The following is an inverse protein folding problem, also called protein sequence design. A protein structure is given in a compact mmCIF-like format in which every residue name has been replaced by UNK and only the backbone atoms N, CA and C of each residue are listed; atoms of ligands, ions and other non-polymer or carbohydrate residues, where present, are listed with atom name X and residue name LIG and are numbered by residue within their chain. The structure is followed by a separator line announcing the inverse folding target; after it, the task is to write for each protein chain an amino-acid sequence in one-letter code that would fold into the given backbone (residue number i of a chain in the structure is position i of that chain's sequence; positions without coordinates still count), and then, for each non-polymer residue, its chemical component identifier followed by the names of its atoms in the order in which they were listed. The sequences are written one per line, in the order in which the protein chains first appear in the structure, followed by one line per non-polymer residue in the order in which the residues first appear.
data_IF_399103523531
#
_entry.id   IF_399103523531
#
_cell.length_a   1.000
_cell.length_b   1.000
_cell.length_c   1.000
_cell.angle_alpha   90.00
_cell.angle_beta   90.00
_cell.angle_gamma   90.00
#
_symmetry.space_group_name_H-M   'P 1'
#
loop_
_entity.id
_entity.type
_entity.pdbx_description
1 polymer ?
#
# COMPACT_ATOMS: atom_id res chain seq x y z
N UNK A 1 5.51 56.76 3.23
CA UNK A 1 4.79 55.62 4.34
C UNK A 1 3.66 54.76 3.68
N UNK A 2 4.13 54.66 1.77
CA UNK A 2 2.96 54.13 1.17
C UNK A 2 3.00 52.89 0.49
N UNK A 3 4.45 52.09 0.54
CA UNK A 3 4.85 50.93 -0.43
C UNK A 3 4.82 49.65 0.91
N UNK A 4 4.20 50.04 2.15
CA UNK A 4 4.83 48.68 3.18
C UNK A 4 3.68 47.63 2.88
N UNK A 5 2.46 48.40 2.57
CA UNK A 5 1.17 47.28 2.19
C UNK A 5 1.23 46.61 1.38
N UNK A 6 1.48 47.12 -0.06
CA UNK A 6 1.66 46.37 -1.13
C UNK A 6 2.40 44.81 -1.05
N UNK A 7 3.85 45.18 -0.33
CA UNK A 7 4.38 44.43 0.06
C UNK A 7 4.27 42.98 0.83
N UNK A 8 3.31 42.92 1.68
CA UNK A 8 2.29 42.48 2.43
C UNK A 8 1.51 41.64 1.92
N UNK A 9 0.77 42.62 1.03
CA UNK A 9 -0.54 41.88 0.22
C UNK A 9 -0.05 40.56 -0.59
N UNK A 10 1.33 41.24 -1.56
CA UNK A 10 2.09 40.18 -1.90
C UNK A 10 2.61 38.65 -1.61
N UNK A 11 3.01 39.48 -0.04
CA UNK A 11 3.26 38.06 0.04
C UNK A 11 2.15 37.32 0.97
N UNK A 12 0.96 38.34 1.09
CA UNK A 12 -0.24 37.32 1.41
C UNK A 12 -0.69 36.55 0.52
N UNK A 13 -0.82 36.83 -1.26
CA UNK A 13 -0.96 36.43 -2.13
C UNK A 13 0.05 35.29 -2.96
N UNK A 14 1.09 35.66 -2.12
CA UNK A 14 2.03 34.17 -2.28
C UNK A 14 1.79 33.44 -1.33
N UNK A 15 1.62 33.05 -0.39
CA UNK A 15 1.16 32.27 0.80
C UNK A 15 -0.03 31.84 0.87
N UNK A 16 -1.38 32.76 0.06
CA UNK A 16 -2.73 31.64 -0.63
C UNK A 16 -2.34 31.12 -1.59
N UNK A 17 -1.21 30.66 -1.75
CA UNK A 17 -1.02 29.46 -3.19
C UNK A 17 -1.61 28.07 -2.58
N UNK A 18 -2.66 28.55 -2.01
CA UNK A 18 -3.89 27.60 -1.05
C UNK A 18 -3.87 26.43 -1.58
N UNK A 19 -3.87 25.33 -0.98
CA UNK A 19 -4.36 23.72 -1.09
C UNK A 19 -5.70 24.29 -1.96
N UNK A 20 -5.77 24.02 -2.96
CA UNK A 20 -7.49 24.25 -3.39
C UNK A 20 -8.36 23.24 -2.60
N UNK A 21 -9.55 23.52 -3.35
CA UNK A 21 -10.31 22.56 -2.16
C UNK A 21 -10.18 20.98 -2.88
N UNK A 22 -9.83 20.95 -3.99
CA UNK A 22 -9.41 19.94 -4.75
C UNK A 22 -8.52 19.16 -4.16
N UNK A 23 -6.98 19.70 -3.70
CA UNK A 23 -6.10 19.50 -3.33
C UNK A 23 -6.36 18.54 -2.00
N UNK A 24 -6.76 19.47 -1.13
CA UNK A 24 -7.30 18.27 -0.01
C UNK A 24 -8.25 17.40 -0.11
N UNK A 25 -9.51 17.60 -1.20
CA UNK A 25 -9.92 16.28 -1.26
C UNK A 25 -9.58 14.96 -1.95
N UNK A 26 -8.28 15.75 -2.78
CA UNK A 26 -7.13 14.40 -3.86
C UNK A 26 -6.59 13.89 -1.94
N UNK A 27 -6.04 14.53 -1.15
CA UNK A 27 -5.36 13.73 -0.07
C UNK A 27 -5.95 13.35 0.50
N UNK A 28 -7.04 13.62 1.14
CA UNK A 28 -8.42 12.29 1.87
C UNK A 28 -8.24 11.51 1.16
N UNK A 29 -8.65 11.18 -0.29
CA UNK A 29 -8.84 9.94 -1.52
C UNK A 29 -7.97 8.84 -0.95
N UNK A 30 -6.52 10.08 -0.80
CA UNK A 30 -5.23 9.26 -1.16
C UNK A 30 -4.95 8.48 0.41
N UNK A 31 -5.17 9.16 1.44
CA UNK A 31 -5.74 9.00 2.94
C UNK A 31 -6.66 7.30 2.95
N UNK A 32 -7.80 7.57 2.74
CA UNK A 32 -8.83 6.78 2.34
C UNK A 32 -8.29 5.50 1.81
N UNK A 33 -7.71 5.56 0.82
CA UNK A 33 -6.81 4.56 -0.09
C UNK A 33 -5.99 3.54 0.64
N UNK A 34 -4.61 4.47 1.50
CA UNK A 34 -3.83 3.71 2.31
C UNK A 34 -4.90 3.05 3.29
N UNK A 35 -5.78 3.67 3.88
CA UNK A 35 -7.00 2.60 4.73
C UNK A 35 -7.33 1.94 4.53
N UNK A 36 -7.42 1.80 2.95
CA UNK A 36 -8.34 0.23 2.69
C UNK A 36 -7.36 -1.08 2.69
N UNK A 37 -5.87 -0.34 1.87
CA UNK A 37 -4.80 -1.20 2.16
C UNK A 37 -4.47 -1.73 3.26
N UNK A 38 -4.27 -0.90 3.83
CA UNK A 38 -3.83 -1.24 5.37
C UNK A 38 -5.26 -2.55 5.89
N UNK A 39 -6.52 -2.22 5.71
CA UNK A 39 -7.70 -3.00 6.37
C UNK A 39 -7.36 -4.39 5.74
N UNK A 40 -7.22 -4.59 4.23
CA UNK A 40 -7.41 -5.62 3.59
C UNK A 40 -6.09 -6.59 3.70
N UNK A 41 -4.51 -5.74 4.07
CA UNK A 41 -3.51 -6.20 5.22
C UNK A 41 -3.57 -7.26 6.15
N UNK A 42 -4.78 -5.90 6.68
CA UNK A 42 -4.65 -6.95 8.32
C UNK A 42 -5.75 -8.09 8.01
N UNK A 43 -6.83 -7.74 7.72
CA UNK A 43 -7.78 -9.13 7.66
C UNK A 43 -7.94 -10.11 6.49
N UNK A 44 -7.19 -9.75 5.61
CA UNK A 44 -6.94 -11.15 4.72
C UNK A 44 -5.49 -11.86 4.62
N UNK A 45 -4.53 -10.48 4.68
CA UNK A 45 -2.66 -11.07 5.15
C UNK A 45 -2.63 -11.69 6.00
N UNK A 46 -3.15 -11.41 7.64
CA UNK A 46 -2.75 -11.58 8.77
C UNK A 46 -3.02 -13.46 8.15
N UNK A 47 -4.81 -13.64 7.93
CA UNK A 47 -4.81 -15.22 7.98
C UNK A 47 -4.25 -15.88 6.61
N UNK A 48 -3.64 -15.21 5.54
CA UNK A 48 -2.63 -15.89 4.46
C UNK A 48 -1.74 -16.31 4.82
N UNK A 49 -1.17 -15.68 6.05
CA UNK A 49 0.12 -16.45 6.72
C UNK A 49 -0.09 -17.57 7.32
N UNK A 50 -1.14 -17.13 8.36
CA UNK A 50 -1.33 -18.14 9.01
C UNK A 50 -2.02 -19.28 8.55
N UNK A 51 -2.55 -19.54 7.49
CA UNK A 51 -2.64 -20.73 6.91
C UNK A 51 -1.24 -21.32 6.23
N UNK A 52 -0.65 -20.29 5.59
CA UNK A 52 0.44 -20.85 5.13
C UNK A 52 1.51 -21.45 5.84
N UNK A 53 1.72 -20.86 6.86
CA UNK A 53 2.89 -21.36 7.89
C UNK A 53 2.64 -22.67 8.46
N UNK A 54 0.61 -23.13 8.79
CA UNK A 54 0.23 -24.31 9.43
C UNK A 54 0.53 -25.55 8.10
N UNK A 55 0.68 -24.90 6.63
CA UNK A 55 1.18 -26.10 5.31
C UNK A 55 2.69 -26.07 5.48
N UNK A 56 3.14 -25.21 5.83
CA UNK A 56 4.61 -25.03 5.91
C UNK A 56 5.24 -26.12 7.19
N UNK A 57 4.52 -26.35 7.91
CA UNK A 57 4.63 -27.14 9.45
C UNK A 57 4.07 -28.75 8.76
N UNK A 58 3.64 -28.96 7.36
CA UNK A 58 2.85 -30.31 7.12
C UNK A 58 1.38 -30.06 7.26
N UNK A 59 0.89 -29.62 8.11
CA UNK A 59 -0.61 -29.63 8.44
C UNK A 59 -0.93 -29.05 6.96
N UNK A 60 -2.95 -30.02 7.24
CA UNK A 60 -3.76 -29.57 6.62
C UNK A 60 -4.15 -28.24 6.56
N UNK A 61 -4.15 -27.27 5.62
CA UNK A 61 -4.74 -26.06 5.48
C UNK A 61 -5.72 -26.35 4.79
N UNK A 62 -6.68 -24.65 4.95
CA UNK A 62 -8.02 -24.33 4.20
C UNK A 62 -7.38 -23.97 2.53
N UNK A 63 -7.27 -24.58 1.77
CA UNK A 63 -6.63 -23.80 0.17
C UNK A 63 -8.33 -23.07 -0.47
N UNK A 64 -9.30 -23.69 0.01
CA UNK A 64 -10.28 -22.58 -0.14
C UNK A 64 -10.16 -20.58 0.76
N UNK A 65 -9.70 -21.33 2.21
CA UNK A 65 -9.63 -20.13 2.92
C UNK A 65 -8.23 -19.06 2.40
N UNK A 66 -6.71 -19.76 1.60
CA UNK A 66 -5.98 -18.91 1.04
C UNK A 66 -6.62 -18.73 -0.10
N UNK A 67 -6.91 -18.83 -0.98
CA UNK A 67 -7.54 -18.35 -2.31
C UNK A 67 -8.78 -17.55 -2.08
N UNK A 68 -9.05 -17.57 -1.39
CA UNK A 68 -10.52 -16.34 -0.55
C UNK A 68 -9.28 -15.16 0.11
N UNK A 69 -8.60 -15.29 0.60
CA UNK A 69 -7.65 -14.27 1.56
C UNK A 69 -6.92 -13.54 0.51
N UNK A 70 -6.14 -14.98 -0.96
CA UNK A 70 -5.70 -13.54 -1.47
C UNK A 70 -6.30 -13.02 -3.12
N UNK A 71 -7.57 -13.19 -3.09
CA UNK A 71 -8.79 -12.28 -4.09
C UNK A 71 -8.90 -11.38 -2.87
N UNK A 72 -9.09 -11.24 -1.96
CA UNK A 72 -8.94 -10.19 -1.24
C UNK A 72 -8.07 -8.99 -1.41
N UNK A 73 -6.52 -9.39 -1.50
CA UNK A 73 -5.12 -8.75 -1.23
C UNK A 73 -4.92 -8.62 -2.78
N UNK A 74 -5.11 -9.30 -3.86
CA UNK A 74 -4.61 -9.24 -5.22
C UNK A 74 -4.93 -7.88 -5.73
N UNK A 75 -6.38 -7.62 -5.93
CA UNK A 75 -7.10 -6.33 -6.86
C UNK A 75 -6.46 -5.03 -6.16
N UNK A 76 -5.94 -5.02 -5.32
CA UNK A 76 -5.73 -3.38 -4.50
C UNK A 76 -4.68 -2.85 -5.00
N UNK A 77 -3.44 -3.19 -5.54
CA UNK A 77 -2.83 -2.73 -6.23
C UNK A 77 -3.01 -1.86 -7.22
N UNK A 78 -3.13 -3.08 -7.84
CA UNK A 78 -3.72 -2.22 -9.58
C UNK A 78 -5.11 -1.72 -9.24
N UNK A 79 -6.08 -2.03 -8.54
CA UNK A 79 -7.33 -0.60 -8.26
C UNK A 79 -6.66 0.66 -8.26
N UNK A 80 -5.43 0.82 -7.12
CA UNK A 80 -5.34 1.69 -6.72
C UNK A 80 -4.08 2.69 -7.92
N UNK A 81 -3.11 2.04 -8.07
CA UNK A 81 -1.98 2.29 -9.33
C UNK A 81 -2.93 3.25 -10.13
N UNK A 82 -4.03 2.57 -10.98
CA UNK A 82 -4.83 3.22 -11.75
C UNK A 82 -5.85 4.54 -11.71
N UNK A 83 -5.39 4.68 -10.06
CA UNK A 83 -6.27 5.84 -9.49
C UNK A 83 -5.08 6.89 -9.01
N UNK A 84 -4.37 6.72 -8.55
CA UNK A 84 -2.47 7.70 -8.18
C UNK A 84 -2.40 7.66 -10.02
N UNK A 85 -2.08 6.94 -10.90
CA UNK A 85 -1.87 8.18 -11.79
C UNK A 85 -2.70 9.01 -13.14
N UNK A 86 -4.23 9.27 -12.24
CA UNK A 86 -4.67 9.56 -12.75
C UNK A 86 -4.93 11.19 -12.02
N UNK A 87 -3.94 11.49 -10.96
CA UNK A 87 -4.17 12.56 -9.96
C UNK A 87 -2.63 13.08 -10.81
N UNK A 88 -2.77 14.28 -11.74
CA UNK A 88 -1.56 15.10 -12.34
C UNK A 88 -1.76 16.56 -11.06
N UNK A 89 -0.12 15.87 -10.31
CA UNK A 89 0.49 17.09 -9.30
C UNK A 89 0.73 17.49 -10.22
N UNK A 90 0.86 19.29 -10.04
CA UNK A 90 2.46 20.28 -10.63
C UNK A 90 3.95 20.05 -9.77
N UNK A 91 4.57 19.64 -10.49
CA UNK A 91 5.79 19.79 -9.73
C UNK A 91 6.14 21.05 -8.91
N UNK A 92 5.69 22.33 -8.95
CA UNK A 92 5.56 23.50 -7.45
C UNK A 92 4.89 22.48 -6.07
N UNK A 93 4.41 21.06 -6.24
CA UNK A 93 3.81 20.38 -5.16
C UNK A 93 4.77 19.41 -4.61
N UNK A 94 5.79 19.74 -4.20
CA UNK A 94 6.95 18.84 -4.08
C UNK A 94 6.56 17.63 -3.29
N UNK A 95 5.51 18.01 -1.70
CA UNK A 95 5.70 17.18 -0.98
C UNK A 95 4.02 16.19 -0.99
N UNK A 96 3.21 16.59 -1.90
CA UNK A 96 2.17 15.63 -2.53
C UNK A 96 2.45 14.68 -3.75
N UNK A 97 3.43 15.31 -5.01
CA UNK A 97 4.26 14.68 -5.82
C UNK A 97 5.73 13.27 -5.19
N UNK A 98 6.32 13.87 -4.05
CA UNK A 98 7.08 12.77 -3.49
C UNK A 98 6.38 12.15 -2.08
N UNK A 99 5.27 12.16 -2.35
CA UNK A 99 3.80 11.45 -1.41
C UNK A 99 3.61 10.53 -2.31
N UNK A 100 2.93 10.60 -4.01
CA UNK A 100 2.39 9.86 -4.98
C UNK A 100 3.55 9.05 -5.63
N UNK A 101 4.78 9.56 -5.76
CA UNK A 101 5.71 8.95 -6.34
C UNK A 101 6.06 7.40 -5.07
N UNK A 102 6.07 8.20 -3.83
CA UNK A 102 6.20 6.96 -2.81
C UNK A 102 5.41 5.61 -2.40
N UNK A 103 4.15 6.30 -2.83
CA UNK A 103 2.90 5.77 -2.92
C UNK A 103 2.90 4.56 -3.93
N UNK A 104 3.10 4.92 -5.33
CA UNK A 104 3.01 4.49 -6.88
C UNK A 104 4.27 2.78 -6.70
N UNK A 105 5.43 3.61 -6.00
CA UNK A 105 6.40 2.41 -5.49
C UNK A 105 6.42 1.58 -5.05
N UNK A 106 5.01 1.85 -3.69
CA UNK A 106 4.87 1.20 -2.68
C UNK A 106 4.18 -0.32 -3.57
N UNK A 107 2.69 0.75 -4.25
CA UNK A 107 1.75 -0.47 -4.98
C UNK A 107 2.30 -1.07 -6.02
N UNK A 108 3.48 -0.86 -6.95
CA UNK A 108 4.45 -1.87 -7.55
C UNK A 108 5.43 -2.86 -6.96
N UNK A 109 5.47 -2.56 -5.36
CA UNK A 109 6.11 -3.75 -4.51
C UNK A 109 4.94 -4.52 -4.21
N UNK A 110 3.87 -4.27 -3.70
CA UNK A 110 2.67 -4.96 -3.39
C UNK A 110 2.23 -5.81 -4.75
N UNK A 111 2.69 -5.70 -5.94
CA UNK A 111 2.05 -6.24 -7.25
C UNK A 111 2.67 -7.27 -7.74
N UNK A 112 4.40 -7.28 -6.92
CA UNK A 112 5.00 -8.32 -7.05
C UNK A 112 4.88 -9.34 -5.78
N UNK A 113 4.57 -8.97 -4.92
CA UNK A 113 4.07 -9.52 -3.17
C UNK A 113 3.10 -10.09 -3.82
N UNK A 114 1.95 -10.26 -4.29
CA UNK A 114 0.77 -10.73 -4.89
C UNK A 114 1.21 -11.46 -5.90
N UNK A 115 2.16 -11.72 -6.74
CA UNK A 115 2.52 -12.91 -8.00
C UNK A 115 3.08 -13.73 -7.35
N UNK A 116 3.93 -13.35 -6.01
CA UNK A 116 4.73 -14.38 -5.69
C UNK A 116 3.85 -15.25 -4.06
N UNK A 117 2.78 -14.34 -3.70
CA UNK A 117 1.34 -14.97 -3.10
C UNK A 117 0.67 -16.20 -4.09
N UNK A 118 0.33 -15.62 -5.36
CA UNK A 118 0.02 -16.73 -6.34
C UNK A 118 0.61 -17.99 -6.73
N UNK A 119 1.87 -18.03 -6.48
CA UNK A 119 2.67 -19.25 -7.03
C UNK A 119 2.22 -20.01 -5.79
N UNK A 120 2.63 -19.16 -4.86
CA UNK A 120 2.86 -20.54 -3.26
C UNK A 120 1.03 -20.96 -2.80
N UNK A 121 0.40 -19.83 -3.38
CA UNK A 121 -1.33 -20.86 -3.21
C UNK A 121 -1.35 -21.73 -4.34
N UNK A 122 -0.99 -21.83 -5.65
CA UNK A 122 -0.89 -22.61 -6.86
C UNK A 122 0.06 -24.11 -5.91
N UNK A 123 1.20 -23.65 -5.66
CA UNK A 123 2.02 -25.05 -4.90
C UNK A 123 0.81 -25.54 -3.77
N UNK A 124 0.73 -24.70 -3.12
CA UNK A 124 -0.47 -25.20 -2.21
C UNK A 124 -1.53 -26.15 -2.33
N UNK A 125 -2.39 -25.80 -3.32
CA UNK A 125 -3.49 -26.38 -4.03
C UNK A 125 -3.23 -28.04 -4.69
N UNK A 126 -1.76 -27.95 -5.56
CA UNK A 126 -1.46 -28.93 -6.29
C UNK A 126 -0.76 -29.99 -5.21
N UNK A 127 -0.52 -29.67 -4.58
CA UNK A 127 0.32 -30.61 -3.42
C UNK A 127 0.28 -31.30 -2.28
N UNK A 128 -0.02 -32.37 -1.75
CA UNK A 128 0.22 -32.72 -0.46
C UNK A 128 1.27 -31.82 0.36
N UNK A 129 0.76 -31.52 1.35
CA UNK A 129 1.70 -30.60 2.79
C UNK A 129 2.83 -32.04 3.11
N UNK A 130 2.97 -32.98 2.54
CA UNK A 130 3.94 -33.99 3.76
C UNK A 130 5.27 -34.07 2.36
N UNK A 131 5.50 -33.45 1.34
CA UNK A 131 6.24 -33.06 0.49
C UNK A 131 7.66 -31.87 1.23
N UNK A 132 8.61 -32.59 1.82
CA UNK A 132 9.75 -31.53 2.90
C UNK A 132 10.20 -30.33 1.27
N UNK A 133 10.98 -31.21 0.69
CA UNK A 133 11.64 -30.54 -0.64
C UNK A 133 10.28 -29.45 -1.11
N UNK A 134 9.54 -29.64 -1.51
CA UNK A 134 8.26 -28.81 -1.65
C UNK A 134 7.84 -27.27 -0.78
N UNK A 135 7.90 -27.69 -0.08
CA UNK A 135 7.45 -27.17 1.50
C UNK A 135 8.61 -26.44 1.62
N UNK A 136 10.05 -26.72 1.19
CA UNK A 136 11.34 -25.39 1.15
C UNK A 136 11.17 -24.83 0.21
N UNK A 137 10.73 -25.20 -0.69
CA UNK A 137 10.49 -24.00 -2.31
C UNK A 137 9.63 -23.29 -1.95
N UNK A 138 8.02 -23.54 -0.86
CA UNK A 138 7.33 -23.06 -0.81
C UNK A 138 7.80 -21.57 -0.07
N UNK A 139 8.22 -22.46 1.14
CA UNK A 139 9.06 -21.60 2.21
C UNK A 139 9.94 -20.02 1.78
N UNK A 140 10.79 -20.40 0.81
CA UNK A 140 11.81 -19.43 -0.24
C UNK A 140 10.65 -18.44 -0.65
N UNK A 141 9.64 -19.02 -1.15
CA UNK A 141 9.24 -18.40 -2.32
C UNK A 141 8.00 -16.98 -0.73
N UNK A 142 7.76 -17.96 0.35
CA UNK A 142 7.22 -17.18 1.35
C UNK A 142 7.79 -16.34 2.23
N UNK A 143 9.60 -16.66 2.31
CA UNK A 143 10.16 -16.29 2.88
C UNK A 143 10.46 -14.75 2.75
N UNK A 144 9.88 -13.89 3.79
CA UNK A 144 9.81 -12.09 3.64
C UNK A 144 8.51 -11.59 3.68
N UNK A 145 7.65 -12.54 3.22
CA UNK A 145 6.08 -11.84 2.89
C UNK A 145 5.38 -11.73 4.16
N UNK A 146 6.05 -12.07 5.24
CA UNK A 146 5.73 -11.34 6.89
C UNK A 146 6.29 -10.14 7.38
N UNK A 147 7.84 -10.21 7.03
CA UNK A 147 8.56 -8.87 6.77
C UNK A 147 8.18 -8.01 6.07
N UNK A 148 7.59 -8.35 4.91
CA UNK A 148 7.47 -7.50 3.83
C UNK A 148 6.04 -6.70 3.88
N UNK A 149 5.05 -7.53 4.77
CA UNK A 149 3.67 -7.15 5.21
C UNK A 149 3.83 -6.23 6.38
N UNK A 150 4.88 -6.41 7.05
CA UNK A 150 4.98 -5.38 8.42
C UNK A 150 5.45 -4.24 7.81
N UNK A 151 6.73 -4.02 7.03
CA UNK A 151 7.60 -3.15 6.88
C UNK A 151 6.17 -2.29 5.79
N UNK A 152 5.51 -2.52 5.04
CA UNK A 152 4.63 -2.25 4.24
C UNK A 152 3.82 -1.40 5.33
N UNK A 153 3.13 -1.63 5.97
CA UNK A 153 1.97 -1.58 7.07
C UNK A 153 2.19 -0.37 7.89
N UNK A 154 3.90 -0.19 7.90
CA UNK A 154 4.47 0.85 8.82
C UNK A 154 4.72 2.27 7.50
N UNK A 155 5.17 1.68 6.54
CA UNK A 155 5.75 2.59 5.60
C UNK A 155 4.48 3.32 5.26
N UNK A 156 3.38 2.47 5.26
CA UNK A 156 1.33 3.21 4.92
C UNK A 156 1.39 3.91 6.31
N UNK A 157 1.71 3.99 7.27
CA UNK A 157 1.11 4.40 8.61
C UNK A 157 2.00 5.60 8.74
N UNK A 158 3.47 5.77 8.37
CA UNK A 158 4.60 7.00 8.01
C UNK A 158 3.78 8.02 7.17
N UNK A 159 3.32 7.27 5.79
CA UNK A 159 2.94 8.02 4.54
C UNK A 159 1.93 8.94 5.09
N UNK A 160 1.01 8.52 5.47
CA UNK A 160 -0.46 8.74 6.30
C UNK A 160 -0.02 9.73 7.23
N UNK A 161 0.58 9.89 7.98
CA UNK A 161 1.25 10.86 9.15
C UNK A 161 1.79 12.03 8.82
N UNK A 162 2.76 12.05 7.47
CA UNK A 162 3.10 12.63 6.77
C UNK A 162 1.94 13.37 5.84
N UNK A 163 1.32 12.79 5.04
CA UNK A 163 0.10 13.61 4.38
C UNK A 163 -0.65 14.41 5.07
N UNK A 164 -0.61 13.58 6.53
CA UNK A 164 -1.80 14.55 7.45
C UNK A 164 -0.94 15.87 8.01
N UNK A 165 -0.24 15.88 8.40
CA UNK A 165 1.08 16.78 8.68
C UNK A 165 0.35 18.19 7.93
N UNK A 166 0.70 17.74 6.22
CA UNK A 166 0.76 18.83 4.92
C UNK A 166 -0.65 18.79 4.84
N UNK A 167 -1.63 18.58 5.41
CA UNK A 167 -3.06 19.33 5.40
C UNK A 167 -3.50 19.88 6.24
N UNK A 168 -3.01 19.22 7.71
CA UNK A 168 -3.33 20.36 9.02
C UNK A 168 -2.13 21.82 8.63
N UNK A 169 -1.50 21.76 8.31
CA UNK A 169 -0.47 22.96 7.90
C UNK A 169 -1.25 24.33 6.98
#
# INVERSE_FOLDING_TARGET
MKSTGVLLLLIACLLTVGCTSKDKQDAVNLDNRAVEICAALTSAGVPFASHMNKWMDGERTDVAALKSALASIEPLPGKFRGEFEKLPYPENQYAVTAYRTSMLNYLDGQQKLVESLKVVVEKAALHNPGDEALRREVAAEFRGFEATQKKTLNDLNLKRERLNSFLME
#
